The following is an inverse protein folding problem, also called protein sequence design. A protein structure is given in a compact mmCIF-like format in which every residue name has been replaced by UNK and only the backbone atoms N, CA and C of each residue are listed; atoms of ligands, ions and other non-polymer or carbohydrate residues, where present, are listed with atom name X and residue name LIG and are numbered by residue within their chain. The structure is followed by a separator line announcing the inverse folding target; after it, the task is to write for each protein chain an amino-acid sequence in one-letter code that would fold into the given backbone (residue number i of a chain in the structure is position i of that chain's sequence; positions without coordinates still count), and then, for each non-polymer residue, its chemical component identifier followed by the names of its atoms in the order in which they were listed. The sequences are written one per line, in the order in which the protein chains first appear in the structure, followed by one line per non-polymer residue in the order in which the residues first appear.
data_IF_544749458531
#
_entry.id   IF_544749458531
#
_cell.length_a   1.000
_cell.length_b   1.000
_cell.length_c   1.000
_cell.angle_alpha   90.00
_cell.angle_beta   90.00
_cell.angle_gamma   90.00
#
_symmetry.space_group_name_H-M   'P 1'
#
loop_
_entity.id
_entity.type
_entity.pdbx_description
1 polymer ?
#
# COMPACT_ATOMS: atom_id res chain seq x y z
N UNK A 1 12.82 -3.41 -18.51
CA UNK A 1 12.94 -4.28 -17.15
C UNK A 1 12.16 -4.09 -15.91
N UNK A 2 12.22 -2.73 -15.54
CA UNK A 2 11.27 -2.12 -14.73
C UNK A 2 9.59 -2.45 -15.16
N UNK A 3 9.54 -2.17 -16.08
CA UNK A 3 7.52 -2.49 -16.38
C UNK A 3 7.17 -3.42 -16.38
N UNK A 4 7.98 -4.55 -16.36
CA UNK A 4 7.47 -5.66 -16.57
C UNK A 4 7.45 -6.41 -15.21
N UNK A 5 8.59 -6.25 -14.16
CA UNK A 5 8.58 -6.05 -13.44
C UNK A 5 7.34 -5.98 -12.37
N UNK A 6 7.43 -4.61 -12.42
CA UNK A 6 5.73 -4.14 -12.26
C UNK A 6 4.64 -4.73 -12.48
N UNK A 7 4.36 -5.31 -13.36
CA UNK A 7 3.41 -5.90 -14.22
C UNK A 7 3.63 -7.08 -13.34
N UNK A 8 4.36 -7.72 -12.70
CA UNK A 8 4.55 -9.32 -12.78
C UNK A 8 4.34 -8.72 -11.04
N UNK A 9 4.81 -7.99 -10.51
CA UNK A 9 4.30 -8.04 -9.13
C UNK A 9 2.54 -7.73 -9.03
N UNK A 10 1.85 -6.88 -9.72
CA UNK A 10 0.57 -6.42 -10.00
C UNK A 10 -0.30 -7.98 -10.39
N UNK A 11 0.24 -8.98 -10.72
CA UNK A 11 -0.01 -10.55 -11.36
C UNK A 11 0.08 -10.86 -10.55
N UNK A 12 1.05 -11.33 -9.67
CA UNK A 12 1.33 -12.08 -8.49
C UNK A 12 0.53 -11.30 -7.25
N UNK A 13 0.24 -10.19 -6.89
CA UNK A 13 -0.93 -9.57 -5.98
C UNK A 13 -2.22 -10.18 -6.02
N UNK A 14 -2.69 -9.87 -7.77
CA UNK A 14 -4.12 -10.58 -8.30
C UNK A 14 -3.84 -12.06 -8.42
N UNK A 15 -2.88 -12.52 -8.11
CA UNK A 15 -2.83 -14.34 -8.52
C UNK A 15 -3.34 -14.92 -7.18
N UNK A 16 -2.65 -14.04 -6.15
CA UNK A 16 -2.62 -14.84 -4.43
C UNK A 16 -3.61 -13.91 -3.96
N UNK A 17 -4.56 -13.33 -4.46
CA UNK A 17 -6.06 -12.58 -4.06
C UNK A 17 -7.25 -13.64 -5.27
N UNK A 18 -6.39 -14.38 -6.15
CA UNK A 18 -7.62 -15.00 -7.03
C UNK A 18 -7.55 -16.23 -6.69
N UNK A 19 -6.36 -17.30 -6.16
CA UNK A 19 -6.26 -18.04 -5.24
C UNK A 19 -7.28 -18.98 -4.17
N UNK A 20 -7.67 -17.50 -3.46
CA UNK A 20 -8.73 -17.59 -2.59
C UNK A 20 -9.89 -17.45 -2.37
N UNK A 21 -10.33 -17.01 -3.69
CA UNK A 21 -11.84 -16.27 -4.48
C UNK A 21 -11.69 -16.12 -5.78
N UNK A 22 -13.00 -17.56 -6.12
CA UNK A 22 -13.33 -17.10 -7.84
C UNK A 22 -13.86 -16.35 -8.08
N UNK A 23 -13.80 -15.22 -8.64
CA UNK A 23 -14.40 -13.49 -9.17
C UNK A 23 -15.39 -13.29 -8.21
N UNK A 24 -14.47 -11.90 -7.81
CA UNK A 24 -15.61 -11.10 -6.87
C UNK A 24 -14.60 -9.45 -7.30
N UNK A 25 -15.18 -8.06 -7.43
CA UNK A 25 -14.78 -7.44 -8.01
C UNK A 25 -14.12 -6.39 -7.12
N UNK A 26 -13.83 -6.47 -6.04
CA UNK A 26 -13.53 -5.43 -4.82
C UNK A 26 -12.29 -5.14 -4.97
N UNK A 27 -11.20 -6.06 -5.49
CA UNK A 27 -9.66 -5.10 -5.34
C UNK A 27 -9.15 -4.14 -6.35
N UNK A 28 -10.26 -4.15 -7.51
CA UNK A 28 -9.62 -3.69 -9.11
C UNK A 28 -9.36 -2.85 -9.58
N UNK A 29 -9.47 -1.47 -8.45
CA UNK A 29 -9.03 -0.32 -8.92
C UNK A 29 -7.28 -0.09 -8.85
N UNK A 30 -6.76 -0.41 -7.62
CA UNK A 30 -5.89 -0.50 -7.20
C UNK A 30 -4.39 -0.97 -8.25
N UNK A 31 -5.02 -2.48 -8.09
CA UNK A 31 -4.42 -3.36 -9.31
C UNK A 31 -4.56 -2.97 -10.87
N UNK A 32 -5.32 -2.25 -11.39
CA UNK A 32 -5.68 -2.17 -12.84
C UNK A 32 -4.97 -0.78 -12.88
N UNK A 33 -4.70 0.36 -12.03
CA UNK A 33 -3.63 1.45 -12.12
C UNK A 33 -2.49 1.04 -12.17
N UNK A 34 -2.17 0.19 -11.55
CA UNK A 34 -0.36 -0.45 -11.26
C UNK A 34 -0.44 -1.35 -12.43
N UNK A 35 -1.03 -2.00 -13.65
CA UNK A 35 -1.28 -2.61 -14.75
C UNK A 35 -1.00 -1.55 -15.68
N UNK A 36 -2.06 -0.31 -15.30
CA UNK A 36 -1.78 0.59 -16.95
C UNK A 36 -0.76 1.25 -16.45
N UNK A 37 -0.04 1.99 -15.72
CA UNK A 37 1.07 2.21 -15.20
C UNK A 37 2.56 1.29 -16.02
N UNK A 38 2.18 0.18 -15.29
CA UNK A 38 3.14 -0.78 -15.65
C UNK A 38 3.20 -0.98 -17.56
N UNK A 39 1.78 -0.84 -18.11
CA UNK A 39 1.57 -0.88 -19.70
C UNK A 39 2.45 0.70 -20.23
N UNK A 40 2.37 1.55 -19.65
CA UNK A 40 2.55 2.72 -19.69
C UNK A 40 4.16 3.14 -20.48
N UNK A 41 4.76 2.64 -18.49
CA UNK A 41 6.43 2.40 -18.79
C UNK A 41 6.84 1.34 -19.84
N UNK A 42 6.41 0.87 -20.56
CA UNK A 42 6.77 -0.05 -21.36
C UNK A 42 6.75 0.19 -22.66
N UNK A 43 5.81 0.99 -22.96
CA UNK A 43 5.46 1.57 -24.25
C UNK A 43 6.21 3.20 -24.39
N UNK A 44 6.42 3.49 -23.46
CA UNK A 44 7.36 4.62 -23.36
C UNK A 44 9.13 4.56 -23.65
N UNK A 45 9.42 2.71 -23.04
CA UNK A 45 10.56 2.28 -22.93
C UNK A 45 10.49 1.86 -24.04
N UNK A 46 9.61 1.56 -25.03
CA UNK A 46 9.76 0.85 -26.58
C UNK A 46 10.02 2.11 -27.17
N UNK A 47 9.42 3.09 -26.71
CA UNK A 47 10.12 4.24 -27.85
C UNK A 47 11.50 4.92 -27.68
N UNK A 48 11.68 4.59 -26.51
CA UNK A 48 13.21 4.81 -25.80
C UNK A 48 14.22 4.34 -26.87
N UNK A 49 13.56 2.67 -26.57
CA UNK A 49 14.59 1.99 -27.22
C UNK A 49 14.71 1.68 -28.74
N UNK A 50 13.52 1.83 -29.58
CA UNK A 50 13.21 2.18 -30.90
C UNK A 50 14.12 3.44 -31.54
N UNK A 51 13.57 4.75 -30.58
CA UNK A 51 14.40 6.07 -31.02
C UNK A 51 16.18 5.35 -31.03
N UNK A 52 16.69 5.05 -30.02
CA UNK A 52 17.92 5.02 -30.28
C UNK A 52 18.28 3.75 -31.54
N UNK A 53 17.60 3.02 -31.42
CA UNK A 53 17.76 1.99 -32.67
C UNK A 53 18.02 2.45 -34.04
N UNK A 54 16.82 3.25 -34.11
CA UNK A 54 16.62 3.77 -35.50
C UNK A 54 17.36 5.17 -35.95
N UNK A 55 18.14 5.48 -35.19
CA UNK A 55 19.04 6.81 -35.49
C UNK A 55 17.96 8.28 -35.42
N UNK A 56 16.72 7.60 -35.59
CA UNK A 56 15.54 8.67 -36.24
C UNK A 56 14.98 9.71 -34.98
N UNK A 57 16.02 11.51 -35.14
CA UNK A 57 15.72 12.29 -34.30
C UNK A 57 14.07 12.61 -34.32
N UNK A 58 13.36 11.91 -34.66
CA UNK A 58 11.64 12.33 -34.59
C UNK A 58 11.27 11.49 -33.11
N UNK A 59 11.40 10.56 -33.48
CA UNK A 59 10.65 9.75 -32.25
C UNK A 59 12.08 10.04 -30.88
N UNK A 60 13.34 10.11 -31.18
CA UNK A 60 12.99 11.00 -29.84
C UNK A 60 13.19 12.12 -28.87
N UNK A 61 12.16 12.89 -30.12
CA UNK A 61 11.37 14.05 -29.80
C UNK A 61 10.12 13.76 -29.04
N UNK A 62 9.42 12.87 -29.59
CA UNK A 62 8.46 12.00 -28.48
C UNK A 62 8.51 11.53 -27.51
N UNK A 63 9.87 10.76 -27.48
CA UNK A 63 9.98 10.26 -26.07
C UNK A 63 10.31 11.40 -25.17
N UNK A 64 11.23 12.14 -25.49
CA UNK A 64 11.76 13.65 -24.61
C UNK A 64 10.05 14.58 -24.04
N UNK A 65 9.44 14.59 -25.16
CA UNK A 65 7.95 14.89 -24.96
C UNK A 65 6.86 14.66 -23.89
N UNK A 66 6.76 13.08 -23.75
CA UNK A 66 6.14 12.19 -22.64
C UNK A 66 6.89 12.47 -21.58
N UNK A 67 8.48 12.25 -21.37
CA UNK A 67 8.96 12.81 -20.10
C UNK A 67 8.47 13.79 -19.76
N UNK A 68 8.38 14.75 -20.36
CA UNK A 68 8.33 16.26 -20.13
C UNK A 68 6.76 16.45 -19.36
N UNK A 69 6.00 15.55 -20.22
CA UNK A 69 4.56 15.56 -19.94
C UNK A 69 4.45 14.85 -18.41
N UNK A 70 5.10 13.91 -18.07
CA UNK A 70 5.02 12.88 -17.08
C UNK A 70 5.94 13.84 -15.83
N UNK A 71 7.12 14.99 -15.98
CA UNK A 71 7.29 15.37 -15.19
C UNK A 71 6.50 16.47 -14.60
N UNK A 72 5.55 16.86 -15.67
CA UNK A 72 4.96 17.98 -14.45
C UNK A 72 3.14 16.96 -14.19
N UNK A 73 3.00 16.23 -14.19
CA UNK A 73 2.18 15.38 -13.86
C UNK A 73 2.37 15.18 -12.30
N UNK A 74 3.95 14.16 -12.45
CA UNK A 74 4.37 14.03 -10.84
C UNK A 74 4.63 15.06 -10.22
N UNK A 75 5.22 16.60 -10.49
CA UNK A 75 5.29 17.51 -10.02
C UNK A 75 3.54 18.04 -9.45
N UNK A 76 2.85 17.72 -10.61
CA UNK A 76 1.49 18.41 -9.51
C UNK A 76 1.34 17.41 -8.59
N UNK A 77 1.48 16.41 -8.42
CA UNK A 77 0.66 15.10 -7.87
C UNK A 77 1.35 15.63 -6.32
N UNK A 78 2.87 15.53 -6.77
CA UNK A 78 3.71 16.32 -5.42
C UNK A 78 3.08 17.39 -4.41
N UNK A 79 3.06 18.27 -5.67
CA UNK A 79 2.25 19.75 -4.75
C UNK A 79 0.82 19.63 -4.30
N UNK A 80 0.20 18.51 -4.96
CA UNK A 80 -1.27 18.27 -4.15
C UNK A 80 -0.99 17.39 -3.47
N UNK A 81 -0.35 16.45 -2.80
CA UNK A 81 0.03 15.58 -2.04
C UNK A 81 0.54 16.57 -0.96
N UNK A 82 1.67 17.37 -0.84
CA UNK A 82 2.18 18.60 -0.04
C UNK A 82 1.17 19.62 0.66
N UNK A 83 -0.03 19.62 -0.10
CA UNK A 83 -0.76 20.74 0.13
C UNK A 83 -2.09 20.01 1.17
N UNK A 84 -2.26 18.49 1.18
CA UNK A 84 -3.62 17.87 1.87
C UNK A 84 -2.78 17.12 2.40
N UNK A 85 -1.55 17.43 2.48
CA UNK A 85 -0.88 16.01 3.83
C UNK A 85 -1.59 16.29 5.27
N UNK A 86 -2.46 16.90 5.96
CA UNK A 86 -2.89 16.93 6.85
C UNK A 86 -3.94 16.55 6.70
N UNK A 87 -5.22 16.44 5.11
CA UNK A 87 -6.52 15.83 5.36
C UNK A 87 -6.17 14.20 4.97
N UNK A 88 -4.86 13.67 4.30
CA UNK A 88 -4.54 12.62 4.06
C UNK A 88 -3.78 11.61 5.45
N UNK A 89 -3.19 12.46 6.58
CA UNK A 89 -3.16 11.88 7.38
C UNK A 89 -4.30 11.30 8.06
N UNK A 90 -5.10 12.79 8.35
CA UNK A 90 -6.19 12.02 9.06
C UNK A 90 -6.96 10.69 8.74
N UNK A 91 -7.45 11.33 7.39
CA UNK A 91 -7.88 9.60 6.77
C UNK A 91 -7.08 8.66 6.99
N UNK A 92 -5.95 8.32 6.73
CA UNK A 92 -5.38 6.86 7.08
C UNK A 92 -5.55 6.64 8.26
N UNK A 93 -5.59 7.80 9.45
CA UNK A 93 -5.87 7.50 10.65
C UNK A 93 -6.93 7.02 10.91
N UNK A 94 -8.16 7.42 10.52
CA UNK A 94 -9.39 6.97 10.47
C UNK A 94 -9.34 5.57 9.55
N UNK A 95 -8.99 5.09 8.30
CA UNK A 95 -9.27 4.41 7.48
C UNK A 95 -8.49 2.88 8.42
N UNK A 96 -7.22 3.47 9.19
CA UNK A 96 -6.53 2.10 9.90
C UNK A 96 -7.18 2.06 10.95
N UNK A 97 -8.01 2.99 11.99
CA UNK A 97 -8.69 2.47 13.27
C UNK A 97 -9.67 1.70 12.76
N UNK A 98 -10.87 2.19 11.43
CA UNK A 98 -11.63 1.40 10.94
C UNK A 98 -11.17 -0.22 10.43
N UNK A 99 -10.20 -0.42 9.91
CA UNK A 99 -9.79 -1.28 9.09
C UNK A 99 -9.08 -2.57 10.63
N UNK A 100 -8.38 -2.14 12.12
CA UNK A 100 -8.44 -2.55 12.98
C UNK A 100 -9.44 -3.12 13.78
N UNK A 101 -10.74 -2.01 14.15
CA UNK A 101 -12.11 -2.72 14.50
C UNK A 101 -13.09 -3.63 14.03
N UNK A 102 -12.72 -3.48 12.41
CA UNK A 102 -14.28 -4.24 11.75
C UNK A 102 -13.78 -5.64 11.80
N UNK A 103 -15.31 -5.85 12.77
CA UNK A 103 -15.75 -7.16 13.11
C UNK A 103 -16.26 -8.38 12.01
N UNK A 104 -16.23 -9.38 11.85
CA UNK A 104 -16.04 -10.82 11.63
C UNK A 104 -17.32 -10.76 10.66
N UNK A 105 -18.29 -9.79 10.95
CA UNK A 105 -20.04 -9.99 10.09
C UNK A 105 -19.79 -9.84 8.68
N UNK A 106 -19.74 -10.66 7.82
CA UNK A 106 -19.40 -11.25 6.59
C UNK A 106 -18.56 -11.19 5.55
N UNK A 107 -18.21 -12.58 5.29
CA UNK A 107 -17.60 -13.04 4.28
C UNK A 107 -16.09 -13.15 4.17
N UNK A 108 -15.39 -14.01 3.19
CA UNK A 108 -13.69 -14.57 3.26
C UNK A 108 -12.87 -13.28 3.20
N UNK A 109 -13.15 -11.94 2.76
CA UNK A 109 -12.14 -11.37 2.62
C UNK A 109 -11.76 -10.90 3.59
N UNK A 110 -11.77 -11.06 5.09
CA UNK A 110 -11.72 -10.67 6.75
C UNK A 110 -10.65 -11.52 7.10
N UNK A 111 -10.38 -12.89 6.35
CA UNK A 111 -8.96 -13.40 6.84
C UNK A 111 -7.64 -13.19 6.10
N UNK A 112 -7.65 -12.12 5.27
CA UNK A 112 -6.20 -11.59 4.46
C UNK A 112 -5.84 -10.21 5.87
N UNK A 113 -7.18 -9.73 6.43
CA UNK A 113 -6.99 -8.31 7.14
C UNK A 113 -6.35 -9.11 9.07
N UNK A 114 -7.33 -10.22 8.99
CA UNK A 114 -6.69 -10.84 10.59
C UNK A 114 -5.53 -11.35 10.10
N UNK A 115 -4.98 -11.61 9.21
CA UNK A 115 -3.86 -12.20 9.53
C UNK A 115 -2.22 -11.19 8.99
N UNK A 116 -2.66 -9.98 8.94
CA UNK A 116 -2.05 -8.84 8.60
C UNK A 116 -1.85 -8.65 9.40
N UNK A 117 -3.11 -8.08 10.14
CA UNK A 117 -3.07 -7.67 11.73
C UNK A 117 -2.37 -8.63 12.85
N UNK A 118 -2.55 -9.72 12.49
CA UNK A 118 -1.57 -10.68 13.88
C UNK A 118 -0.46 -11.05 13.37
N UNK A 119 0.28 -10.43 12.11
CA UNK A 119 1.52 -10.69 11.50
C UNK A 119 1.95 -9.44 11.91
N UNK A 120 1.45 -8.27 12.01
CA UNK A 120 2.03 -6.95 12.44
C UNK A 120 2.19 -6.95 13.81
N UNK A 121 1.15 -7.23 14.70
CA UNK A 121 1.32 -7.29 16.06
C UNK A 121 2.25 -8.28 16.41
N UNK A 122 2.71 -9.46 16.40
CA UNK A 122 3.18 -10.29 16.35
C UNK A 122 4.73 -10.27 15.84
N UNK A 123 5.17 -9.42 15.25
CA UNK A 123 6.41 -9.24 14.37
C UNK A 123 7.43 -8.67 15.73
N UNK A 124 8.10 -9.56 16.04
CA UNK A 124 9.79 -9.43 17.14
C UNK A 124 10.57 -8.18 16.08
N UNK A 125 10.29 -8.18 14.93
CA UNK A 125 10.83 -7.19 14.11
C UNK A 125 11.15 -5.84 14.24
N UNK A 126 9.83 -5.48 14.21
CA UNK A 126 9.17 -4.37 14.46
C UNK A 126 9.74 -3.72 16.13
N UNK A 127 10.77 -2.86 16.11
CA UNK A 127 11.46 -1.86 17.21
C UNK A 127 10.96 -0.50 16.79
N UNK A 128 10.24 -0.22 17.57
CA UNK A 128 9.44 -0.35 18.52
C UNK A 128 8.07 -1.59 18.50
N UNK A 129 7.72 -2.59 19.42
CA UNK A 129 6.89 -3.84 19.16
C UNK A 129 5.31 -2.88 19.11
N UNK A 130 4.73 -2.84 17.85
CA UNK A 130 3.71 -2.24 17.26
C UNK A 130 3.03 -2.85 17.87
N UNK A 131 2.22 -2.81 19.09
CA UNK A 131 0.77 -3.53 19.70
C UNK A 131 -0.39 -2.17 19.86
N UNK A 132 -1.31 -2.52 19.12
CA UNK A 132 -2.65 -1.56 19.41
C UNK A 132 -3.64 -2.43 21.03
N UNK A 133 -2.74 -2.63 21.50
CA UNK A 133 -2.98 -4.01 22.63
C UNK A 133 -2.29 -3.68 23.87
N UNK A 134 -3.15 -3.38 25.14
CA UNK A 134 -1.94 -3.22 25.88
C UNK A 134 -1.65 -4.33 27.05
N UNK A 135 -0.27 -4.45 27.42
CA UNK A 135 0.43 -5.50 28.23
C UNK A 135 -0.22 -5.86 29.04
N UNK A 136 -0.81 -7.03 29.40
CA UNK A 136 -1.55 -7.03 31.11
C UNK A 136 -0.55 -7.73 32.04
N UNK A 137 0.71 -7.10 31.97
CA UNK A 137 1.75 -7.45 32.96
C UNK A 137 1.81 -8.98 33.86
N UNK A 138 0.98 -9.93 33.15
CA UNK A 138 0.90 -11.21 33.22
C UNK A 138 2.39 -12.04 32.81
N UNK A 139 3.05 -12.38 33.47
CA UNK A 139 4.17 -13.28 32.97
C UNK A 139 4.00 -14.83 31.37
N UNK A 140 2.62 -14.26 31.64
CA UNK A 140 2.27 -14.75 29.48
C UNK A 140 2.32 -13.49 28.73
N UNK A 141 3.76 -13.77 28.59
CA UNK A 141 3.69 -12.93 26.66
C UNK A 141 3.26 -14.52 25.92
N UNK A 142 2.01 -14.62 26.41
CA UNK A 142 1.49 -15.55 25.58
C UNK A 142 0.71 -14.37 24.81
N UNK A 143 0.62 -14.01 23.59
CA UNK A 143 0.77 -14.09 22.09
C UNK A 143 -1.03 -13.45 23.00
N UNK A 144 -1.32 -12.07 23.42
CA UNK A 144 -2.73 -11.56 23.07
C UNK A 144 -3.28 -11.14 21.80
N UNK A 145 -3.98 -11.93 21.80
CA UNK A 145 -4.57 -12.07 20.56
C UNK A 145 -5.32 -11.25 19.87
N UNK A 146 -5.42 -10.34 18.54
CA UNK A 146 -6.23 -9.30 18.32
C UNK A 146 -7.75 -9.72 18.78
N UNK A 147 -8.06 -10.68 18.50
CA UNK A 147 -9.62 -10.99 19.00
C UNK A 147 -10.37 -10.81 20.35
N UNK A 148 -8.95 -11.16 21.01
CA UNK A 148 -9.47 -10.90 22.17
C UNK A 148 -9.31 -9.90 23.37
N UNK A 149 -8.48 -8.50 22.50
CA UNK A 149 -8.01 -7.39 23.10
C UNK A 149 -9.29 -6.50 22.20
N UNK A 150 -10.10 -6.81 21.11
CA UNK A 150 -11.06 -6.08 20.81
C UNK A 150 -12.33 -6.68 21.47
N UNK A 151 -12.54 -7.97 21.90
CA UNK A 151 -14.30 -8.44 22.64
C UNK A 151 -13.68 -8.28 24.09
N UNK A 152 -12.75 -7.39 24.63
CA UNK A 152 -12.61 -6.94 25.23
C UNK A 152 -12.81 -4.94 25.53
N UNK A 153 -12.74 -5.00 24.30
CA UNK A 153 -12.71 -3.47 24.05
C UNK A 153 -11.67 -3.05 24.80
N UNK A 154 -10.66 -3.60 25.20
CA UNK A 154 -9.18 -3.18 25.92
C UNK A 154 -8.05 -2.79 24.60
N UNK A 155 -8.43 -2.00 23.66
CA UNK A 155 -7.46 -1.52 23.20
C UNK A 155 -7.24 -0.05 23.15
N UNK A 156 -5.76 0.36 22.51
CA UNK A 156 -5.37 1.99 22.50
C UNK A 156 -6.69 2.42 21.06
N UNK A 157 -7.70 3.24 21.87
CA UNK A 157 -8.78 4.06 21.02
C UNK A 157 -8.02 5.63 20.20
N UNK A 158 -6.69 5.82 21.26
CA UNK A 158 -5.90 6.66 20.42
C UNK A 158 -4.57 6.49 20.82
N UNK A 159 -3.81 7.14 19.15
CA UNK A 159 -2.22 6.98 19.32
C UNK A 159 -1.55 5.70 18.85
N UNK A 160 -2.73 4.18 18.85
CA UNK A 160 -2.41 3.14 17.78
C UNK A 160 -2.18 3.58 16.41
N UNK A 161 -3.43 4.40 15.57
CA UNK A 161 -2.62 4.46 14.79
C UNK A 161 -1.47 5.55 14.07
N UNK A 162 -1.29 6.69 15.26
CA UNK A 162 -0.71 7.37 14.83
C UNK A 162 1.46 6.32 14.78
N UNK A 163 1.48 5.64 15.63
CA UNK A 163 2.67 4.79 15.82
C UNK A 163 2.64 3.58 14.27
N UNK A 164 1.73 3.65 13.64
CA UNK A 164 1.70 2.48 12.40
C UNK A 164 2.19 3.83 11.30
N UNK A 165 1.32 4.77 11.35
CA UNK A 165 1.48 6.06 10.26
C UNK A 165 3.22 7.00 10.86
N UNK A 166 3.38 7.07 11.74
CA UNK A 166 4.98 7.07 12.24
C UNK A 166 5.78 6.44 11.81
N UNK A 167 5.54 5.06 11.65
CA UNK A 167 6.87 3.96 11.43
C UNK A 167 7.07 4.00 9.89
N UNK A 168 5.45 4.44 9.25
CA UNK A 168 5.75 4.45 7.65
C UNK A 168 6.48 5.47 7.37
N UNK A 169 6.13 6.85 7.97
CA UNK A 169 7.23 7.84 7.97
C UNK A 169 8.59 8.07 8.40
N UNK A 170 8.91 6.71 8.78
CA UNK A 170 10.42 7.17 9.49
C UNK A 170 10.78 5.87 8.67
N UNK A 171 10.25 4.76 7.39
CA UNK A 171 10.31 3.91 6.30
C UNK A 171 10.78 4.95 5.24
N UNK A 172 10.92 6.27 5.25
CA UNK A 172 11.06 7.46 3.63
C UNK A 172 9.51 6.85 3.50
N UNK A 173 8.65 6.29 3.65
CA UNK A 173 7.15 6.38 2.58
C UNK A 173 6.96 7.74 3.08
N UNK A 174 7.50 8.46 3.28
CA UNK A 174 6.46 9.77 2.67
C UNK A 174 6.09 10.01 1.48
N UNK A 175 4.98 9.98 1.24
CA UNK A 175 4.35 10.48 0.33
C UNK A 175 4.97 11.69 0.30
N UNK A 176 5.82 11.51 -1.22
CA UNK A 176 6.31 13.12 -1.70
C UNK A 176 4.76 14.19 -2.73
#
# INVERSE_FOLDING_TARGET
IFGIVIIAAACVDMGMIKGFAGMETSGHETDAVLIAVGVLIIIIAAFGCFGAWKESPKLLYIFVGCLIIIILLELSVGIAAAALRPQIEETMKNQLRASFIKNKSVKEEDSTYREFWDKIQNNPRLNPSFSCCPDDGTDRAAEIKRSDCLSLEKYYKEGCETRVLGTIHSAGLTVI
#
